data_IF_663546047536
#
_entry.id   IF_663546047536
#
_cell.length_a   1.000
_cell.length_b   1.000
_cell.length_c   1.000
_cell.angle_alpha   90.00
_cell.angle_beta   90.00
_cell.angle_gamma   90.00
#
_symmetry.space_group_name_H-M   'P 1'
#
loop_
_entity.id
_entity.type
_entity.pdbx_description
1 polymer ?
#
# COMPACT_ATOMS: atom_id res chain seq x y z
N UNK A 1 9.44 13.91 -14.00
CA UNK A 1 9.74 14.77 -14.88
C UNK A 1 8.52 15.82 -15.30
N UNK A 2 7.39 15.87 -15.30
CA UNK A 2 6.30 16.70 -15.02
C UNK A 2 6.36 17.87 -14.00
N UNK A 3 6.14 17.50 -12.45
CA UNK A 3 6.57 18.21 -11.52
C UNK A 3 7.91 19.36 -11.62
N UNK A 4 8.86 18.63 -12.19
CA UNK A 4 10.06 19.70 -12.44
C UNK A 4 10.35 20.59 -13.52
N UNK A 5 9.41 20.12 -14.47
CA UNK A 5 9.34 20.87 -15.84
C UNK A 5 7.58 22.14 -15.55
N UNK A 6 6.42 21.51 -15.12
CA UNK A 6 5.58 21.99 -15.40
C UNK A 6 5.37 22.76 -14.01
N UNK A 7 5.81 22.78 -13.10
CA UNK A 7 5.70 22.83 -11.19
C UNK A 7 4.93 21.61 -10.70
N UNK A 8 3.92 21.88 -9.37
CA UNK A 8 3.64 20.90 -8.69
C UNK A 8 1.99 21.32 -9.45
N UNK A 9 1.67 21.99 -9.92
CA UNK A 9 0.00 22.35 -10.56
C UNK A 9 -0.59 21.13 -11.66
N UNK A 10 0.77 21.12 -12.08
CA UNK A 10 0.94 19.84 -13.25
C UNK A 10 0.66 18.32 -12.72
N UNK A 11 1.14 17.94 -12.02
CA UNK A 11 1.39 16.79 -11.75
C UNK A 11 -0.37 16.67 -10.73
N UNK A 12 -1.06 17.81 -9.75
CA UNK A 12 -2.43 17.96 -9.64
C UNK A 12 -3.18 17.36 -10.86
N UNK A 13 -2.94 18.36 -11.71
CA UNK A 13 -4.01 17.97 -12.88
C UNK A 13 -3.62 16.58 -13.64
N UNK A 14 -2.89 16.13 -13.36
CA UNK A 14 -2.45 14.80 -13.69
C UNK A 14 -3.13 13.84 -12.96
N UNK A 15 -3.20 14.12 -12.08
CA UNK A 15 -3.62 12.91 -11.42
C UNK A 15 -5.34 13.51 -11.00
N UNK A 16 -5.98 14.31 -10.96
CA UNK A 16 -7.20 14.68 -11.25
C UNK A 16 -7.64 14.17 -12.70
N UNK A 17 -7.32 14.07 -13.49
CA UNK A 17 -7.46 13.50 -14.81
C UNK A 17 -7.79 11.73 -14.97
N UNK A 18 -6.80 11.39 -13.79
CA UNK A 18 -6.63 9.78 -13.80
C UNK A 18 -8.03 9.27 -12.97
N UNK A 19 -8.29 10.54 -11.99
CA UNK A 19 -9.56 10.13 -10.79
C UNK A 19 -10.54 9.99 -11.71
N UNK A 20 -11.41 11.00 -12.66
CA UNK A 20 -12.09 11.12 -13.17
C UNK A 20 -12.98 9.60 -13.92
N UNK A 21 -12.22 9.04 -15.08
CA UNK A 21 -12.48 7.54 -15.02
C UNK A 21 -12.46 6.78 -14.14
N UNK A 22 -12.02 6.90 -12.85
CA UNK A 22 -12.26 5.70 -11.91
C UNK A 22 -13.19 5.96 -10.68
N UNK A 23 -13.90 7.22 -10.90
CA UNK A 23 -14.84 7.40 -9.80
C UNK A 23 -15.99 7.59 -10.59
N UNK A 24 -16.09 7.36 -12.07
CA UNK A 24 -17.15 7.31 -13.56
C UNK A 24 -17.36 6.09 -13.13
N UNK A 25 -16.09 4.99 -13.55
CA UNK A 25 -16.13 3.55 -13.27
C UNK A 25 -17.01 3.20 -11.63
N UNK A 26 -16.85 3.69 -10.66
CA UNK A 26 -17.64 3.57 -9.29
C UNK A 26 -19.18 3.69 -9.72
N UNK A 27 -18.90 4.79 -9.81
CA UNK A 27 -20.44 5.67 -10.33
C UNK A 27 -21.54 4.75 -10.90
N UNK A 28 -21.25 4.37 -12.08
CA UNK A 28 -21.78 3.05 -12.81
C UNK A 28 -21.96 1.76 -12.34
N UNK A 29 -20.97 1.66 -12.02
CA UNK A 29 -20.71 -0.04 -11.63
C UNK A 29 -21.01 -0.30 -10.10
N UNK A 30 -21.00 0.67 -9.27
CA UNK A 30 -21.92 -0.26 -7.90
C UNK A 30 -23.30 0.30 -7.53
N UNK A 31 -23.60 -0.64 -7.32
CA UNK A 31 -25.64 -0.80 -7.58
C UNK A 31 -25.84 0.19 -6.17
N UNK A 32 -26.66 1.08 -6.46
CA UNK A 32 -27.52 2.03 -5.69
C UNK A 32 -28.39 1.13 -4.74
N UNK A 33 -27.40 0.37 -3.61
CA UNK A 33 -28.22 -0.21 -2.50
C UNK A 33 -27.55 -0.55 -1.72
N UNK A 34 -27.20 -0.21 -0.62
CA UNK A 34 -26.45 -0.87 0.19
C UNK A 34 -27.47 -1.03 1.17
N UNK A 35 -27.93 -2.37 1.83
CA UNK A 35 -29.21 -2.52 3.00
C UNK A 35 -28.92 -2.09 4.19
N UNK A 36 -29.45 -1.33 4.70
CA UNK A 36 -29.11 -0.69 5.92
C UNK A 36 -28.84 -1.84 6.81
N UNK A 37 -28.18 -2.39 6.65
CA UNK A 37 -27.62 -3.59 7.86
C UNK A 37 -27.62 -2.78 9.54
N UNK A 38 -28.71 -3.56 10.46
CA UNK A 38 -29.03 -2.64 11.38
C UNK A 38 -27.29 -2.97 12.52
N UNK A 39 -27.13 -2.03 13.04
CA UNK A 39 -25.71 -1.46 13.17
C UNK A 39 -25.64 -2.77 14.65
N UNK A 40 -24.50 -2.90 14.88
CA UNK A 40 -24.43 -3.72 16.68
C UNK A 40 -23.93 -2.59 17.29
N UNK A 41 -24.08 -3.06 18.34
CA UNK A 41 -24.49 -1.83 19.57
C UNK A 41 -22.96 -1.94 19.21
N UNK A 42 -21.96 -0.16 19.76
CA UNK A 42 -20.72 -0.19 19.86
C UNK A 42 -19.77 -0.57 21.18
N UNK A 43 -20.26 -1.48 21.75
CA UNK A 43 -19.98 -2.33 22.70
C UNK A 43 -19.63 -3.63 21.84
N UNK A 44 -20.47 -4.44 21.46
CA UNK A 44 -20.33 -5.68 20.75
C UNK A 44 -19.27 -5.10 19.72
N UNK A 45 -19.58 -4.21 18.82
CA UNK A 45 -18.46 -4.14 17.43
C UNK A 45 -16.97 -4.04 18.18
N UNK A 46 -16.52 -3.33 19.36
CA UNK A 46 -15.06 -3.03 20.53
C UNK A 46 -14.91 -4.73 20.69
N UNK A 47 -15.49 -5.38 21.27
CA UNK A 47 -15.08 -6.56 21.39
C UNK A 47 -14.77 -7.90 20.58
N UNK A 48 -15.40 -7.00 18.69
CA UNK A 48 -15.38 -8.22 17.33
C UNK A 48 -13.45 -7.66 17.83
N UNK A 49 -13.07 -6.24 17.83
CA UNK A 49 -11.63 -5.73 17.48
C UNK A 49 -10.82 -6.16 18.77
N UNK A 50 -11.26 -7.03 19.52
CA UNK A 50 -10.20 -7.64 20.82
C UNK A 50 -9.93 -8.69 20.27
N UNK A 51 -9.78 -9.54 18.91
CA UNK A 51 -9.74 -10.61 18.54
C UNK A 51 -7.94 -10.42 18.27
N UNK A 52 -7.51 -11.36 19.03
CA UNK A 52 -5.69 -11.68 18.33
C UNK A 52 -5.71 -11.15 17.07
N UNK A 53 -5.96 -12.16 16.29
CA UNK A 53 -6.10 -12.24 15.09
C UNK A 53 -6.15 -10.78 13.74
N UNK A 54 -7.18 -10.15 14.56
CA UNK A 54 -7.65 -8.61 13.99
C UNK A 54 -6.18 -7.64 14.85
N UNK A 55 -5.88 -7.82 15.36
CA UNK A 55 -4.61 -6.84 16.49
C UNK A 55 -3.44 -7.05 15.57
N UNK A 56 -3.19 -8.17 15.43
CA UNK A 56 -2.07 -8.67 14.74
C UNK A 56 -2.09 -8.70 13.53
N UNK A 57 -3.30 -8.50 12.77
CA UNK A 57 -3.54 -8.06 11.13
C UNK A 57 -3.12 -6.66 11.11
N UNK A 58 -3.43 -5.57 11.82
CA UNK A 58 -3.91 -4.25 12.09
C UNK A 58 -2.41 -3.83 12.49
N UNK A 59 -1.65 -4.60 13.38
CA UNK A 59 -0.29 -4.25 14.15
C UNK A 59 0.62 -4.90 12.77
N UNK A 60 0.22 -5.75 11.96
CA UNK A 60 1.61 -5.87 10.68
C UNK A 60 1.45 -4.80 9.93
N UNK A 61 -0.07 -4.19 9.84
CA UNK A 61 -0.61 -3.44 8.55
C UNK A 61 0.49 -2.14 8.76
N UNK A 62 0.15 -1.39 9.82
CA UNK A 62 1.10 -0.63 10.47
C UNK A 62 2.70 -0.65 10.32
N UNK A 63 3.47 -2.19 10.93
CA UNK A 63 4.70 -2.18 10.80
C UNK A 63 5.27 -2.27 9.33
N UNK A 64 4.54 -3.05 8.10
CA UNK A 64 4.61 -2.69 7.06
C UNK A 64 4.84 -1.18 6.25
N UNK A 65 3.44 -0.52 6.32
CA UNK A 65 3.22 0.85 5.92
C UNK A 65 4.64 1.68 6.47
N UNK A 66 4.93 1.90 8.24
CA UNK A 66 5.39 2.46 8.10
C UNK A 66 7.10 1.97 8.17
N UNK A 67 7.64 0.89 7.35
CA UNK A 67 8.39 0.19 6.81
C UNK A 67 8.52 1.41 5.29
N UNK A 68 7.43 0.87 4.76
CA UNK A 68 7.30 1.42 3.18
C UNK A 68 7.60 2.86 3.56
N UNK A 69 6.97 3.83 4.00
CA UNK A 69 6.86 4.94 4.45
C UNK A 69 8.32 5.53 5.07
N UNK A 70 9.11 4.92 5.57
CA UNK A 70 10.67 5.34 5.97
C UNK A 70 11.26 4.96 4.76
N UNK A 71 11.09 3.84 4.25
CA UNK A 71 12.37 4.00 2.76
C UNK A 71 12.04 5.01 1.81
N UNK A 72 10.49 5.33 1.66
CA UNK A 72 10.21 6.20 0.13
C UNK A 72 11.02 7.25 1.01
N UNK A 73 10.62 8.27 1.96
CA UNK A 73 11.48 9.17 2.71
C UNK A 73 12.75 9.47 2.81
N UNK A 74 13.55 8.25 2.30
CA UNK A 74 14.88 7.88 2.33
C UNK A 74 15.28 7.49 1.19
N UNK A 75 14.57 7.67 0.21
CA UNK A 75 14.65 6.80 -1.02
C UNK A 75 15.88 7.90 -1.91
N UNK A 76 15.09 9.45 -2.02
CA UNK A 76 16.01 10.00 -2.07
C UNK A 76 17.50 10.46 -2.30
N UNK A 77 17.74 10.42 -0.46
CA UNK A 77 19.39 10.48 -0.12
C UNK A 77 20.27 8.84 -0.10
N UNK A 78 19.36 8.18 -0.77
CA UNK A 78 19.64 6.90 -0.92
C UNK A 78 20.39 6.98 -2.00
N UNK A 79 19.33 7.50 -3.11
CA UNK A 79 19.65 7.83 -4.83
C UNK A 79 21.03 8.62 -4.91
N UNK A 80 20.57 9.75 -4.31
CA UNK A 80 22.01 10.72 -4.77
C UNK A 80 23.29 11.08 -4.00
N UNK A 81 23.38 9.82 -2.61
CA UNK A 81 24.07 9.67 -1.58
C UNK A 81 24.91 8.53 -2.48
N UNK A 82 24.67 7.13 -1.40
CA UNK A 82 25.18 5.83 -1.91
C UNK A 82 25.38 5.68 -3.13
N UNK A 83 24.48 5.64 -4.07
CA UNK A 83 24.13 5.25 -5.63
C UNK A 83 25.09 5.98 -6.55
N UNK A 84 25.21 7.50 -6.12
CA UNK A 84 26.16 8.12 -6.96
C UNK A 84 25.09 8.57 -8.11
N UNK A 85 23.68 8.58 -8.40
CA UNK A 85 22.44 8.88 -9.18
C UNK A 85 22.43 10.48 -9.45
N UNK A 86 22.59 11.18 -10.32
CA UNK A 86 21.85 12.38 -9.98
C UNK A 86 20.51 12.57 -10.07
N UNK A 87 20.21 13.58 -9.42
CA UNK A 87 18.94 14.35 -8.55
C UNK A 87 17.81 13.62 -9.85
N UNK A 88 18.17 13.75 -11.26
CA UNK A 88 17.24 13.34 -12.46
C UNK A 88 16.47 12.14 -11.67
N UNK A 89 17.13 10.64 -11.30
CA UNK A 89 16.91 9.37 -11.26
C UNK A 89 16.10 9.27 -10.03
N UNK A 90 15.81 10.25 -8.74
CA UNK A 90 15.02 10.51 -7.58
C UNK A 90 13.47 10.34 -8.20
N UNK A 91 12.87 11.30 -9.43
CA UNK A 91 12.14 11.31 -10.25
C UNK A 91 11.65 9.44 -10.46
N UNK A 92 12.62 8.69 -11.28
CA UNK A 92 12.49 7.76 -11.97
C UNK A 92 12.32 6.51 -11.19
N UNK A 93 13.10 6.74 -9.89
CA UNK A 93 13.19 5.95 -8.93
C UNK A 93 11.92 5.61 -7.98
N UNK A 94 11.38 6.84 -8.12
CA UNK A 94 9.52 7.26 -7.75
C UNK A 94 8.93 6.62 -8.56
N UNK A 95 8.69 6.83 -9.38
CA UNK A 95 8.30 6.50 -10.55
C UNK A 95 7.63 4.78 -11.00
N UNK A 96 9.36 3.69 -10.57
CA UNK A 96 9.55 3.02 -10.38
C UNK A 96 9.12 2.09 -9.31
N UNK A 97 9.01 2.65 -8.72
CA UNK A 97 8.06 2.19 -6.89
C UNK A 97 6.75 2.81 -6.91
N UNK A 98 6.06 3.70 -7.53
CA UNK A 98 4.95 3.77 -7.60
C UNK A 98 4.28 2.90 -8.94
N UNK A 99 5.06 2.43 -9.79
CA UNK A 99 4.56 1.73 -10.73
C UNK A 99 4.50 0.46 -10.69
N UNK A 100 5.74 -0.23 -9.47
CA UNK A 100 5.48 -1.54 -8.27
C UNK A 100 4.03 -1.80 -7.88
N UNK A 101 4.28 -0.47 -6.81
CA UNK A 101 2.88 -0.36 -5.74
C UNK A 101 1.53 -0.82 -6.58
N UNK A 102 1.84 0.12 -8.07
CA UNK A 102 0.29 -0.49 -8.91
C UNK A 102 0.34 -1.77 -9.04
N UNK A 103 0.75 -2.04 -9.48
CA UNK A 103 1.07 -3.37 -9.95
C UNK A 103 1.03 -4.51 -9.40
N UNK A 104 1.27 -4.21 -7.98
CA UNK A 104 0.94 -4.59 -6.61
C UNK A 104 -0.49 -5.21 -5.99
N UNK A 105 -0.66 -3.75 -5.85
CA UNK A 105 -2.07 -3.68 -5.80
C UNK A 105 -3.22 -4.69 -6.68
N UNK A 106 -2.87 -4.33 -7.97
CA UNK A 106 -3.62 -5.12 -9.36
C UNK A 106 -3.03 -6.98 -9.08
N UNK A 107 -2.29 -6.91 -8.84
CA UNK A 107 -2.04 -8.74 -8.62
C UNK A 107 -2.55 -9.02 -7.29
N UNK A 108 -2.46 -8.65 -6.21
CA UNK A 108 -3.05 -8.59 -4.88
C UNK A 108 -4.70 -9.02 -4.63
N UNK A 109 -5.44 -7.57 -5.43
CA UNK A 109 -6.66 -7.94 -6.09
C UNK A 109 -7.11 -9.00 -6.63
N UNK A 110 -6.53 -9.84 -7.76
CA UNK A 110 -6.93 -10.87 -8.66
C UNK A 110 -6.54 -12.26 -7.51
N UNK A 111 -5.66 -12.11 -7.11
CA UNK A 111 -4.75 -13.07 -6.12
C UNK A 111 -5.27 -13.29 -4.81
N UNK A 112 -5.63 -12.37 -4.18
CA UNK A 112 -6.33 -12.68 -2.50
C UNK A 112 -7.96 -13.32 -2.33
N UNK A 113 -8.23 -13.09 -3.87
CA UNK A 113 -9.93 -13.93 -4.06
C UNK A 113 -9.72 -15.40 -3.85
N UNK A 114 -8.14 -16.33 -4.35
CA UNK A 114 -8.36 -17.09 -4.46
C UNK A 114 -7.24 -17.86 -3.43
N UNK A 115 -6.14 -16.99 -3.01
CA UNK A 115 -5.39 -17.54 -1.76
C UNK A 115 -4.68 -16.33 -1.49
N UNK A 116 -5.16 -16.19 -0.08
CA UNK A 116 -4.96 -14.52 0.36
C UNK A 116 -3.97 -15.22 1.24
N UNK A 117 -3.63 -16.29 2.53
CA UNK A 117 -2.83 -17.38 3.06
C UNK A 117 -1.63 -17.53 2.35
N UNK A 118 -1.45 -17.80 0.94
CA UNK A 118 -0.19 -18.24 0.71
C UNK A 118 0.36 -16.64 0.11
N UNK A 119 -0.52 -15.59 -0.39
CA UNK A 119 0.37 -14.19 -0.66
C UNK A 119 0.82 -13.63 1.15
N UNK A 120 0.22 -13.62 1.79
CA UNK A 120 0.53 -13.62 3.56
C UNK A 120 1.87 -14.06 3.64
N UNK A 121 2.09 -15.24 3.45
CA UNK A 121 3.23 -16.31 3.72
C UNK A 121 5.02 -16.04 2.66
N UNK A 122 4.60 -15.48 2.12
CA UNK A 122 5.36 -15.59 0.69
C UNK A 122 6.20 -14.03 0.74
N UNK A 123 4.90 -13.43 0.55
CA UNK A 123 4.99 -11.56 -0.22
C UNK A 123 5.79 -10.75 1.67
N UNK A 124 5.30 -11.39 2.77
CA UNK A 124 5.94 -10.91 3.83
C UNK A 124 7.30 -11.16 4.33
N UNK A 125 7.88 -12.34 4.51
CA UNK A 125 9.08 -12.57 4.42
C UNK A 125 9.83 -12.08 3.17
N UNK A 126 9.34 -11.94 2.08
CA UNK A 126 10.13 -11.57 0.88
C UNK A 126 10.18 -9.79 0.81
N UNK A 127 9.67 -9.16 1.41
CA UNK A 127 9.26 -7.86 1.92
C UNK A 127 10.32 -7.27 3.09
N UNK A 128 10.36 -8.07 3.92
CA UNK A 128 11.00 -8.17 5.53
C UNK A 128 12.67 -8.24 4.96
N UNK A 129 12.94 -9.12 4.58
CA UNK A 129 14.51 -9.69 3.61
C UNK A 129 14.61 -8.62 2.71
N UNK A 130 13.89 -7.57 2.02
CA UNK A 130 14.40 -6.53 0.73
C UNK A 130 14.74 -5.66 1.51
N UNK A 131 14.33 -5.16 2.81
CA UNK A 131 14.25 -3.70 3.20
C UNK A 131 15.94 -3.71 3.53
N UNK A 132 16.52 -4.74 4.15
CA UNK A 132 17.85 -4.82 4.34
C UNK A 132 18.80 -4.63 2.79
N UNK A 133 17.85 -6.10 2.21
CA UNK A 133 18.85 -6.06 0.70
C UNK A 133 19.10 -4.45 0.02
N UNK A 134 17.74 -3.69 0.00
CA UNK A 134 17.37 -2.57 -0.40
C UNK A 134 18.67 -1.75 -0.02
N UNK A 135 19.36 -1.56 1.40
CA UNK A 135 20.19 -1.12 1.87
C UNK A 135 21.74 -1.61 1.72
N UNK A 136 21.77 -2.94 1.88
CA UNK A 136 23.12 -3.47 0.77
C UNK A 136 23.28 -3.42 -0.36
N UNK A 137 21.81 -3.08 -1.49
CA UNK A 137 22.37 -2.79 -2.69
C UNK A 137 21.90 -0.93 -3.20
N UNK A 138 22.48 -0.07 -2.00
CA UNK A 138 22.44 0.91 -2.21
C UNK A 138 23.42 1.54 -3.00
N UNK A 139 24.67 1.47 -2.58
CA UNK A 139 25.79 1.45 -3.88
C UNK A 139 25.64 0.55 -5.06
N UNK A 140 24.98 0.10 -5.60
CA UNK A 140 24.62 -0.66 -6.94
C UNK A 140 23.63 -0.04 -7.53
N UNK A 141 23.52 0.65 -8.22
CA UNK A 141 22.55 1.19 -9.03
C UNK A 141 21.67 0.14 -9.52
N UNK A 142 22.34 -0.50 -10.88
CA UNK A 142 21.49 -1.87 -11.16
C UNK A 142 20.78 -2.83 -10.50
N UNK A 143 21.04 -2.81 -9.28
CA UNK A 143 20.18 -3.63 -8.35
C UNK A 143 19.30 -3.24 -7.49
N UNK A 144 19.83 -2.04 -7.30
CA UNK A 144 18.51 -1.30 -6.71
C UNK A 144 17.47 -0.48 -7.27
N UNK A 145 17.66 -0.17 -8.22
CA UNK A 145 16.29 0.29 -9.28
C UNK A 145 15.26 -0.94 -9.12
N UNK A 146 15.49 -2.12 -9.54
CA UNK A 146 14.35 -3.26 -9.79
C UNK A 146 14.13 -3.57 -8.66
N UNK A 147 14.77 -3.39 -7.40
CA UNK A 147 14.18 -4.07 -5.80
C UNK A 147 13.73 -2.64 -5.50
N UNK A 148 13.47 -1.51 -5.62
CA UNK A 148 12.91 -0.36 -5.24
C UNK A 148 11.35 -1.40 -5.86
N UNK A 149 10.90 -1.75 -7.34
CA UNK A 149 9.85 -1.75 -8.30
C UNK A 149 9.34 -3.06 -7.28
N UNK A 150 10.07 -4.04 -7.32
CA UNK A 150 9.38 -4.98 -5.83
C UNK A 150 9.01 -4.93 -4.83
N UNK A 151 9.63 -4.16 -4.20
CA UNK A 151 9.50 -3.52 -2.66
C UNK A 151 8.16 -2.79 -3.01
N UNK A 152 7.79 -2.23 -3.53
CA UNK A 152 6.62 -0.84 -3.95
C UNK A 152 5.63 -2.58 -4.34
N UNK A 153 5.70 -3.19 -5.14
CA UNK A 153 4.74 -3.99 -5.63
C UNK A 153 4.22 -5.08 -4.03
N UNK A 154 5.47 -5.51 -3.80
CA UNK A 154 4.85 -6.45 -2.15
C UNK A 154 4.73 -5.17 -1.15
N UNK A 155 5.28 -4.21 -0.95
CA UNK A 155 4.23 -3.38 -0.04
C UNK A 155 2.47 -3.11 -0.14
N UNK A 156 2.66 -2.42 -1.06
CA UNK A 156 0.95 -2.77 -1.54
C UNK A 156 0.42 -3.72 -1.81
N UNK A 157 0.77 -4.73 -1.99
CA UNK A 157 0.17 -6.22 -2.29
C UNK A 157 0.04 -6.78 -0.70
N UNK A 158 1.08 -6.49 0.19
CA UNK A 158 0.48 -7.14 1.72
C UNK A 158 -0.33 -6.14 2.36
N UNK A 159 -0.31 -4.63 1.51
CA UNK A 159 -1.21 -3.71 2.67
C UNK A 159 -2.51 -3.63 2.29
N UNK A 160 -3.37 -3.94 1.04
CA UNK A 160 -4.35 -4.13 0.61
C UNK A 160 -4.23 -5.60 0.82
N UNK A 161 -4.02 -6.69 0.45
CA UNK A 161 -4.39 -7.72 1.14
C UNK A 161 -4.53 -8.13 2.97
N UNK A 162 -3.94 -7.51 3.58
CA UNK A 162 -4.15 -7.07 5.00
C UNK A 162 -5.14 -5.82 5.65
N UNK A 163 -5.65 -4.79 4.86
CA UNK A 163 -7.06 -4.56 4.75
C UNK A 163 -8.16 -5.06 4.32
N UNK A 164 -8.33 -6.09 3.53
CA UNK A 164 -9.41 -7.14 2.82
C UNK A 164 -9.45 -8.03 4.35
N UNK A 165 -8.36 -8.60 4.59
CA UNK A 165 -8.67 -9.28 5.37
C UNK A 165 -9.10 -8.63 7.14
N UNK A 166 -8.76 -7.66 7.49
CA UNK A 166 -9.98 -6.89 8.55
C UNK A 166 -10.59 -6.94 8.24
N UNK A 167 -11.42 -6.49 6.86
CA UNK A 167 -13.17 -5.73 6.33
C UNK A 167 -13.37 -7.48 6.51
N UNK A 168 -12.75 -8.81 5.79
CA UNK A 168 -13.71 -9.93 5.94
C UNK A 168 -13.81 -10.10 7.81
N UNK A 169 -12.62 -9.97 8.09
CA UNK A 169 -12.36 -10.47 9.71
C UNK A 169 -13.75 -9.81 10.82
N UNK A 170 -13.94 -8.51 10.17
CA UNK A 170 -15.17 -7.70 11.09
C UNK A 170 -15.99 -7.94 10.19
N UNK A 171 -16.66 -8.80 9.71
CA UNK A 171 -18.47 -8.86 9.40
C UNK A 171 -19.22 -8.64 10.11
N UNK A 172 -19.23 -8.90 11.91
CA UNK A 172 -19.82 -8.12 12.99
C UNK A 172 -19.83 -6.79 13.34
N UNK A 173 -18.38 -5.80 12.93
CA UNK A 173 -18.44 -4.38 13.22
C UNK A 173 -17.96 -3.54 11.74
N UNK A 174 -18.20 -3.48 10.45
CA UNK A 174 -18.39 -2.68 9.52
C UNK A 174 -17.57 -1.28 9.62
N UNK A 175 -18.36 -0.70 10.62
CA UNK A 175 -18.16 0.83 10.66
C UNK A 175 -16.91 1.01 11.54
N UNK A 176 -16.29 0.36 12.67
CA UNK A 176 -15.09 0.66 13.34
C UNK A 176 -14.17 0.05 12.61
N UNK A 177 -14.29 -1.65 12.40
CA UNK A 177 -12.66 -2.22 11.34
C UNK A 177 -12.57 -1.08 10.19
N UNK A 178 -13.34 -0.90 9.10
CA UNK A 178 -12.74 0.34 8.49
C UNK A 178 -11.92 1.05 8.76
N UNK A 179 -12.76 2.13 9.49
CA UNK A 179 -12.25 2.98 10.35
C UNK A 179 -10.55 2.84 10.76
N UNK A 180 -10.32 1.63 11.98
CA UNK A 180 -9.24 1.35 12.43
C UNK A 180 -8.37 1.03 11.44
N UNK A 181 -8.63 0.18 10.59
CA UNK A 181 -8.22 -0.26 9.11
C UNK A 181 -7.34 0.80 8.90
N UNK A 182 -8.11 1.55 8.71
CA UNK A 182 -7.22 3.08 8.03
C UNK A 182 -6.45 3.53 9.15
N UNK A 183 -6.90 3.67 10.35
CA UNK A 183 -5.65 4.51 11.51
C UNK A 183 -4.73 4.12 11.58
N UNK A 184 -4.47 2.28 11.54
CA UNK A 184 -3.25 1.80 11.69
C UNK A 184 -2.65 1.95 10.63
N UNK A 185 -3.31 1.92 8.97
CA UNK A 185 -2.62 2.38 7.79
C UNK A 185 -1.83 3.73 7.70
N UNK A 186 -1.80 4.83 8.55
CA UNK A 186 -1.60 5.89 8.56
C UNK A 186 -0.71 6.36 9.96
N UNK A 187 -0.39 5.58 10.91
CA UNK A 187 0.48 6.02 12.18
C UNK A 187 1.95 5.50 11.38
#
# INVERSE_FOLDING_TARGET
>A
ALGALYGWRAVFWGLAALCVPAALGVFVGVPAGRPAGGGLAPRAEAAVLRRPSLLLAMLLGALVNAATFAAFTYLAPVVTGPAGLGERWVAVVLMLFGAGSFAGVTLAGRFSDRRPGLLLVVAFPALLAGWPALALAAGAPAVLLPLVFVQGALSFALGSTLVTRVLYEAGGAPTLAGACATTALNV
#
